data_IF_688165000483
#
_entry.id   IF_688165000483
#
_cell.length_a   1.000
_cell.length_b   1.000
_cell.length_c   1.000
_cell.angle_alpha   90.00
_cell.angle_beta   90.00
_cell.angle_gamma   90.00
#
_symmetry.space_group_name_H-M   'P 1'
#
loop_
_entity.id
_entity.type
_entity.pdbx_description
1 polymer ?
#
# COMPACT_ATOMS: atom_id res chain seq x y z
N UNK A 1 33.65 87.94 -29.06
CA UNK A 1 32.57 86.89 -28.14
C UNK A 1 32.02 85.57 -28.69
N UNK A 2 33.04 84.31 -28.27
CA UNK A 2 33.44 83.97 -26.86
C UNK A 2 32.11 83.76 -26.09
N UNK A 3 31.49 82.50 -25.34
CA UNK A 3 32.23 81.78 -25.06
C UNK A 3 31.14 80.27 -24.68
N UNK A 4 32.11 78.94 -24.38
CA UNK A 4 31.49 77.39 -24.23
C UNK A 4 30.48 76.92 -23.02
N UNK A 5 29.97 76.31 -23.21
CA UNK A 5 29.48 75.45 -21.96
C UNK A 5 29.08 75.36 -21.16
N UNK A 6 28.39 74.22 -19.93
CA UNK A 6 28.55 72.66 -20.12
C UNK A 6 26.82 72.11 -19.74
N UNK A 7 26.38 70.80 -20.58
CA UNK A 7 26.91 69.69 -20.10
C UNK A 7 26.53 69.30 -18.40
N UNK A 8 25.49 68.01 -18.20
CA UNK A 8 25.27 67.10 -17.10
C UNK A 8 23.84 66.07 -17.40
N UNK A 9 24.65 64.77 -17.48
CA UNK A 9 23.97 63.76 -17.82
C UNK A 9 22.87 62.75 -17.33
N UNK A 10 22.05 62.02 -17.61
CA UNK A 10 20.93 61.63 -16.67
C UNK A 10 21.25 60.03 -15.95
N UNK A 11 20.90 59.93 -14.73
CA UNK A 11 20.67 59.12 -13.64
C UNK A 11 20.56 57.58 -14.60
N UNK A 12 21.16 56.32 -13.82
CA UNK A 12 21.91 54.74 -14.28
C UNK A 12 20.43 54.31 -14.60
N UNK A 13 20.34 53.11 -15.09
CA UNK A 13 19.36 52.08 -15.88
C UNK A 13 19.61 51.24 -14.46
N UNK A 14 18.29 50.64 -14.26
CA UNK A 14 18.10 49.70 -13.43
C UNK A 14 16.90 48.52 -14.61
N UNK A 15 17.46 47.97 -15.29
CA UNK A 15 17.25 46.98 -16.41
C UNK A 15 16.51 45.99 -15.50
N UNK A 16 15.02 45.61 -15.74
CA UNK A 16 14.45 44.55 -15.31
C UNK A 16 14.70 43.47 -16.30
N UNK A 17 15.53 42.43 -15.47
CA UNK A 17 15.85 40.91 -16.25
C UNK A 17 14.34 40.36 -16.05
N UNK A 18 13.50 39.75 -17.20
CA UNK A 18 12.65 39.36 -17.52
C UNK A 18 13.22 38.09 -17.85
N UNK A 19 13.43 36.59 -16.51
CA UNK A 19 13.15 35.31 -16.64
C UNK A 19 12.17 34.96 -17.35
N UNK A 20 12.04 34.87 -18.44
CA UNK A 20 11.07 33.76 -19.35
C UNK A 20 11.60 32.24 -18.69
N UNK A 21 10.41 31.90 -18.03
CA UNK A 21 10.75 30.47 -17.41
C UNK A 21 9.64 29.39 -18.04
N UNK A 22 10.52 28.92 -20.00
CA UNK A 22 9.75 28.02 -20.23
C UNK A 22 9.93 26.60 -19.80
N UNK A 23 8.24 26.44 -19.14
CA UNK A 23 8.37 24.84 -18.34
C UNK A 23 8.21 23.82 -20.04
N UNK A 24 9.29 23.40 -20.20
CA UNK A 24 9.59 21.90 -21.38
C UNK A 24 8.43 21.26 -20.46
N UNK A 25 7.36 20.81 -20.81
CA UNK A 25 6.41 19.63 -20.30
C UNK A 25 7.12 18.35 -21.17
N UNK A 26 8.79 18.01 -20.69
CA UNK A 26 8.75 16.95 -21.56
C UNK A 26 7.67 15.96 -20.97
N UNK A 27 7.54 14.76 -22.08
CA UNK A 27 6.67 13.80 -21.54
C UNK A 27 7.61 13.25 -20.72
N UNK A 28 6.62 12.17 -19.41
CA UNK A 28 6.82 11.36 -18.89
C UNK A 28 6.58 10.05 -19.43
N UNK A 29 7.93 9.49 -20.30
CA UNK A 29 7.45 8.31 -20.44
C UNK A 29 7.77 7.42 -19.25
N UNK A 30 6.84 6.93 -19.01
CA UNK A 30 6.62 5.78 -17.83
C UNK A 30 7.57 4.70 -18.77
N UNK A 31 8.61 4.47 -18.28
CA UNK A 31 9.74 3.51 -17.99
C UNK A 31 9.00 2.49 -17.57
N UNK A 32 8.68 1.37 -18.09
CA UNK A 32 8.01 0.05 -17.93
C UNK A 32 9.50 -0.25 -17.91
N UNK A 33 9.44 -0.60 -15.96
CA UNK A 33 10.54 -1.48 -15.21
C UNK A 33 11.19 -2.54 -16.10
N UNK A 34 12.06 -2.55 -16.83
CA UNK A 34 11.93 -4.11 -17.83
C UNK A 34 12.23 -4.99 -16.69
N UNK A 35 11.13 -6.03 -16.77
CA UNK A 35 10.71 -7.07 -15.79
C UNK A 35 12.09 -7.71 -16.05
N UNK A 36 12.29 -7.40 -14.43
CA UNK A 36 12.93 -8.57 -13.65
C UNK A 36 12.00 -9.34 -13.68
N UNK A 37 11.42 -10.80 -14.59
CA UNK A 37 10.93 -12.13 -14.34
C UNK A 37 11.80 -12.23 -13.27
N UNK A 38 11.26 -12.49 -11.93
CA UNK A 38 11.83 -13.39 -11.13
C UNK A 38 11.54 -14.48 -11.43
N UNK A 39 12.63 -15.08 -12.02
CA UNK A 39 12.63 -16.83 -12.10
C UNK A 39 11.40 -17.86 -11.80
N UNK A 40 10.85 -16.99 -10.78
CA UNK A 40 9.43 -18.04 -10.18
C UNK A 40 8.01 -17.25 -9.94
N UNK A 41 7.28 -16.86 -10.75
CA UNK A 41 6.20 -16.54 -9.83
C UNK A 41 5.88 -16.98 -8.33
N UNK A 42 6.68 -16.82 -7.38
CA UNK A 42 6.62 -17.75 -6.30
C UNK A 42 6.09 -16.57 -5.44
N UNK A 43 5.69 -16.80 -4.10
CA UNK A 43 5.69 -16.01 -2.86
C UNK A 43 6.73 -15.54 -2.40
N UNK A 44 6.87 -14.17 -2.48
CA UNK A 44 8.17 -13.56 -1.60
C UNK A 44 7.42 -12.20 -0.57
N UNK A 45 8.77 -12.25 0.17
CA UNK A 45 8.53 -11.10 0.91
C UNK A 45 8.89 -9.37 0.37
N UNK A 46 7.77 -8.50 0.54
CA UNK A 46 7.11 -7.61 -0.41
C UNK A 46 8.72 -6.52 0.30
N UNK A 47 9.75 -6.68 1.37
CA UNK A 47 10.68 -6.05 1.96
C UNK A 47 11.40 -7.11 2.06
N UNK A 48 12.55 -7.33 1.54
CA UNK A 48 13.42 -8.71 1.54
C UNK A 48 14.40 -8.36 2.63
N UNK A 49 14.93 -7.22 2.50
CA UNK A 49 15.85 -6.21 3.51
C UNK A 49 15.47 -6.44 4.50
N UNK A 50 14.10 -6.31 5.02
CA UNK A 50 13.76 -6.14 6.37
C UNK A 50 14.06 -7.48 7.54
N UNK A 51 14.43 -7.00 8.59
CA UNK A 51 14.44 -8.01 9.91
C UNK A 51 13.54 -8.24 10.07
N UNK A 52 13.25 -9.57 10.36
CA UNK A 52 12.03 -10.47 10.89
C UNK A 52 12.00 -9.48 12.52
N UNK A 53 10.50 -9.14 13.15
CA UNK A 53 10.83 -8.79 14.33
C UNK A 53 11.33 -9.23 15.56
N UNK A 54 11.02 -10.68 15.32
CA UNK A 54 11.61 -11.60 16.17
C UNK A 54 12.12 -12.50 15.57
N UNK A 55 12.50 -13.78 16.32
CA UNK A 55 13.29 -15.01 15.45
C UNK A 55 12.43 -15.91 15.17
N UNK A 56 12.11 -16.84 14.64
CA UNK A 56 11.25 -18.20 14.83
C UNK A 56 11.22 -19.04 15.57
N UNK A 57 11.29 -18.71 17.21
CA UNK A 57 11.55 -19.53 17.80
C UNK A 57 10.37 -20.49 18.37
N UNK A 58 10.33 -21.36 18.70
CA UNK A 58 8.96 -22.00 19.77
C UNK A 58 8.01 -21.28 20.74
N UNK A 59 8.75 -20.66 21.49
CA UNK A 59 8.80 -19.74 22.54
C UNK A 59 8.11 -18.51 21.58
N UNK A 60 8.77 -18.15 20.93
CA UNK A 60 7.96 -16.74 20.11
C UNK A 60 6.48 -17.18 19.03
N UNK A 61 6.31 -18.41 19.04
CA UNK A 61 5.59 -18.76 18.72
C UNK A 61 4.12 -19.30 19.61
N UNK A 62 4.40 -19.58 20.89
CA UNK A 62 3.50 -20.14 21.34
C UNK A 62 3.31 -18.52 22.18
N UNK A 63 4.22 -17.18 22.37
CA UNK A 63 3.52 -15.99 22.71
C UNK A 63 2.52 -15.19 21.53
N UNK A 64 2.59 -15.47 20.24
CA UNK A 64 2.28 -15.50 18.98
C UNK A 64 0.81 -16.38 19.62
N UNK A 65 0.23 -16.94 19.66
CA UNK A 65 -0.94 -17.69 19.77
C UNK A 65 -1.59 -17.21 20.78
N UNK A 66 -0.84 -16.68 21.88
CA UNK A 66 -1.55 -15.68 23.22
C UNK A 66 -2.36 -15.08 22.70
N UNK A 67 -2.00 -14.23 21.85
CA UNK A 67 -2.70 -13.07 21.31
C UNK A 67 -4.03 -13.17 20.97
N UNK A 68 -4.25 -14.56 19.96
CA UNK A 68 -5.19 -15.13 19.66
C UNK A 68 -6.58 -15.71 20.59
N UNK A 69 -5.66 -15.91 21.93
CA UNK A 69 -6.19 -16.96 22.93
C UNK A 69 -7.85 -16.11 23.33
N UNK A 70 -8.86 -17.09 23.70
CA UNK A 70 -10.15 -16.66 23.82
C UNK A 70 -9.69 -15.34 25.57
N UNK A 71 -10.24 -14.61 25.58
CA UNK A 71 -9.79 -13.17 26.36
C UNK A 71 -8.29 -12.80 26.37
N UNK A 72 -7.59 -12.95 25.07
CA UNK A 72 -6.12 -12.30 24.87
C UNK A 72 -6.38 -10.54 24.51
N UNK A 73 -5.59 -10.57 24.14
CA UNK A 73 -5.38 -9.10 23.50
C UNK A 73 -6.03 -8.97 22.16
N UNK A 74 -6.35 -9.80 21.30
CA UNK A 74 -7.15 -9.59 20.31
C UNK A 74 -8.38 -9.67 20.35
N UNK A 75 -9.02 -10.44 21.41
CA UNK A 75 -10.32 -10.82 21.85
C UNK A 75 -10.87 -9.45 22.16
N UNK A 76 -12.41 -8.91 21.41
CA UNK A 76 -13.01 -7.74 22.05
C UNK A 76 -13.96 -7.74 22.89
N UNK A 77 -14.02 -9.15 23.44
CA UNK A 77 -15.25 -9.99 24.42
C UNK A 77 -16.32 -9.65 24.30
N UNK A 78 -16.52 -10.19 23.12
CA UNK A 78 -18.02 -9.58 22.21
C UNK A 78 -18.94 -10.33 22.71
N UNK A 79 -20.35 -9.96 23.36
CA UNK A 79 -21.39 -11.28 23.94
C UNK A 79 -22.23 -11.76 22.43
N UNK A 80 -21.05 -12.66 22.44
CA UNK A 80 -21.74 -13.80 21.33
C UNK A 80 -23.24 -14.82 21.86
N UNK A 81 -24.03 -14.11 22.50
CA UNK A 81 -24.82 -15.24 22.70
C UNK A 81 -25.93 -15.55 21.93
N UNK A 82 -26.19 -14.36 20.88
CA UNK A 82 -26.80 -14.17 19.70
C UNK A 82 -26.20 -13.46 18.61
N UNK A 83 -25.19 -14.29 17.55
CA UNK A 83 -24.67 -13.52 16.45
C UNK A 83 -25.28 -12.87 15.88
N UNK A 84 -27.00 -12.64 15.55
CA UNK A 84 -28.12 -11.72 14.56
C UNK A 84 -27.85 -10.72 15.41
N UNK A 85 -27.56 -10.32 16.89
CA UNK A 85 -27.64 -9.51 17.67
C UNK A 85 -25.94 -8.36 17.77
N UNK A 86 -24.98 -9.23 17.10
CA UNK A 86 -23.70 -8.62 16.71
C UNK A 86 -23.88 -7.71 15.84
N UNK A 87 -24.48 -7.81 14.82
CA UNK A 87 -24.77 -6.92 13.56
C UNK A 87 -26.38 -6.26 14.16
N UNK A 88 -27.05 -6.47 14.61
CA UNK A 88 -28.10 -4.96 14.78
C UNK A 88 -28.21 -4.48 15.97
N UNK A 89 -27.24 -4.65 16.79
CA UNK A 89 -27.39 -3.89 18.41
C UNK A 89 -25.75 -4.29 18.57
N UNK A 90 -24.68 -3.79 17.93
CA UNK A 90 -23.52 -3.72 17.70
C UNK A 90 -23.03 -2.75 19.51
N UNK A 91 -23.55 -1.70 19.44
CA UNK A 91 -23.45 -1.00 20.40
C UNK A 91 -23.35 -2.02 22.29
N UNK A 92 -24.64 -2.99 22.54
CA UNK A 92 -24.39 -3.48 23.57
C UNK A 92 -23.80 -4.96 22.86
N UNK A 93 -23.66 -5.68 21.76
CA UNK A 93 -22.76 -6.61 21.91
C UNK A 93 -21.60 -6.87 21.13
N UNK A 94 -21.18 -5.73 20.64
CA UNK A 94 -19.66 -5.80 20.43
C UNK A 94 -19.19 -4.52 20.83
N UNK A 95 -19.05 -4.01 22.26
CA UNK A 95 -18.52 -2.40 22.43
C UNK A 95 -17.22 -2.24 22.44
N UNK A 96 -16.69 -3.43 22.55
CA UNK A 96 -14.99 -3.08 22.34
C UNK A 96 -14.28 -3.34 20.54
N UNK A 97 -15.77 -3.29 19.66
CA UNK A 97 -14.88 -4.02 18.51
C UNK A 97 -16.66 -3.06 17.38
N UNK A 98 -16.46 -1.62 17.91
CA UNK A 98 -17.44 -0.48 17.01
C UNK A 98 -17.22 -0.46 15.81
N UNK A 99 -18.01 -0.25 14.72
CA UNK A 99 -17.49 -0.30 13.40
C UNK A 99 -16.67 1.12 13.28
N UNK A 100 -16.32 1.56 12.45
CA UNK A 100 -15.47 2.94 11.58
C UNK A 100 -16.35 3.83 10.56
N UNK A 101 -16.88 5.11 11.53
CA UNK A 101 -17.66 5.50 11.15
C UNK A 101 -16.87 5.91 9.52
N UNK A 102 -15.98 5.87 9.29
CA UNK A 102 -15.52 6.83 8.43
C UNK A 102 -14.96 5.76 6.93
N UNK A 103 -15.24 4.35 7.39
CA UNK A 103 -15.01 3.14 6.25
C UNK A 103 -16.38 2.84 5.88
N UNK A 104 -16.84 2.86 4.49
CA UNK A 104 -18.08 2.19 4.48
C UNK A 104 -17.57 0.29 3.67
N UNK A 105 -18.48 -0.81 3.96
CA UNK A 105 -19.07 -1.96 3.64
C UNK A 105 -17.55 -1.74 2.12
N UNK A 106 -17.79 -1.11 1.34
CA UNK A 106 -17.27 -0.96 -0.18
C UNK A 106 -15.59 -1.65 0.43
N UNK A 107 -15.02 -1.19 0.95
CA UNK A 107 -13.56 -1.45 1.33
C UNK A 107 -13.44 -2.14 1.99
N UNK A 108 -14.22 -3.50 1.99
CA UNK A 108 -13.65 -4.70 2.70
C UNK A 108 -14.04 -5.63 0.81
N UNK A 109 -14.74 -5.32 0.44
CA UNK A 109 -14.30 -5.44 -1.20
C UNK A 109 -13.54 -5.19 -2.34
N UNK A 110 -13.06 -4.05 -2.23
CA UNK A 110 -11.47 -3.44 -2.29
C UNK A 110 -10.35 -4.15 -2.03
N UNK A 111 -10.64 -4.76 -0.72
CA UNK A 111 -9.23 -5.42 0.05
C UNK A 111 -9.51 -6.80 -0.50
N UNK A 112 -10.51 -7.13 -1.28
CA UNK A 112 -10.38 -9.24 -1.68
C UNK A 112 -10.08 -8.94 -3.15
N UNK A 113 -10.71 -7.69 -3.43
CA UNK A 113 -10.61 -7.36 -4.98
C UNK A 113 -8.79 -7.30 -5.33
N UNK A 114 -8.06 -6.28 -4.59
CA UNK A 114 -6.87 -6.16 -4.72
C UNK A 114 -6.20 -7.48 -4.32
N UNK A 115 -6.46 -8.61 -3.22
CA UNK A 115 -5.94 -9.98 -2.60
C UNK A 115 -5.75 -11.17 -3.55
N UNK A 116 -7.17 -11.01 -4.31
CA UNK A 116 -7.04 -12.26 -5.73
C UNK A 116 -6.61 -11.16 -6.99
N UNK A 117 -6.19 -10.04 -7.05
CA UNK A 117 -5.87 -9.80 -8.60
C UNK A 117 -4.32 -9.63 -8.13
N UNK A 118 -3.48 -9.89 -6.70
CA UNK A 118 -1.94 -10.23 -6.87
C UNK A 118 -1.80 -11.72 -6.57
N UNK A 119 -2.39 -12.35 -5.80
CA UNK A 119 -2.08 -13.76 -5.46
C UNK A 119 -3.35 -14.41 -5.81
N UNK A 120 -2.72 -15.87 -6.21
CA UNK A 120 -3.34 -16.97 -6.55
C UNK A 120 -2.68 -18.44 -6.41
N UNK A 121 -3.20 -19.11 -5.31
CA UNK A 121 -2.50 -20.57 -5.30
C UNK A 121 -3.83 -21.63 -4.95
N UNK A 122 -3.71 -22.48 -6.15
CA UNK A 122 -4.94 -23.21 -6.62
C UNK A 122 -4.56 -24.74 -5.76
N UNK A 123 -3.40 -24.91 -5.34
CA UNK A 123 -2.87 -26.18 -5.39
C UNK A 123 -2.39 -26.42 -4.12
N UNK A 124 -2.19 -25.80 -3.16
CA UNK A 124 -1.90 -25.89 -1.62
C UNK A 124 -2.78 -27.03 -1.14
N UNK A 125 -2.19 -28.04 -0.49
CA UNK A 125 -3.36 -28.71 0.64
C UNK A 125 -3.98 -27.82 1.53
N UNK A 126 -4.55 -28.40 2.02
CA UNK A 126 -5.33 -27.83 3.17
C UNK A 126 -5.38 -28.20 4.74
N UNK A 127 -4.55 -27.79 5.49
CA UNK A 127 -4.13 -27.96 6.51
C UNK A 127 -2.57 -28.80 6.73
N UNK A 128 -2.04 -27.98 5.46
CA UNK A 128 -0.73 -28.48 5.85
C UNK A 128 0.04 -27.41 5.62
N UNK A 129 1.46 -27.93 5.60
CA UNK A 129 2.26 -26.73 5.87
C UNK A 129 3.06 -26.86 4.13
N UNK A 130 2.38 -25.70 3.60
CA UNK A 130 3.43 -25.03 2.36
C UNK A 130 4.80 -24.14 2.92
N UNK A 131 5.59 -24.77 1.84
CA UNK A 131 6.74 -23.41 1.76
C UNK A 131 6.52 -22.32 0.94
N UNK A 132 5.94 -20.87 1.06
CA UNK A 132 5.50 -20.26 -0.31
C UNK A 132 6.77 -19.85 -1.05
N UNK A 133 7.73 -19.59 -0.99
CA UNK A 133 9.06 -19.98 -1.52
C UNK A 133 8.94 -20.65 -2.74
N UNK A 134 8.39 -21.73 -2.32
CA UNK A 134 8.61 -23.22 -3.49
C UNK A 134 6.80 -23.26 -4.44
N UNK A 135 5.81 -22.40 -3.55
CA UNK A 135 4.33 -22.07 -4.03
C UNK A 135 4.39 -21.14 -5.61
N UNK A 136 3.87 -21.83 -6.27
CA UNK A 136 3.79 -20.93 -7.78
C UNK A 136 2.89 -19.96 -7.61
N UNK A 137 2.73 -19.00 -7.42
CA UNK A 137 1.65 -17.70 -7.77
C UNK A 137 1.53 -17.98 -9.35
N UNK A 138 -0.30 -18.37 -9.52
CA UNK A 138 -0.87 -18.10 -10.64
C UNK A 138 -1.48 -16.85 -11.00
N UNK A 139 -0.47 -15.55 -10.39
CA UNK A 139 -1.11 -14.34 -10.51
C UNK A 139 0.16 -13.21 -10.73
N UNK A 140 0.08 -12.18 -11.48
CA UNK A 140 0.95 -11.55 -11.49
C UNK A 140 1.10 -10.12 -10.15
N UNK A 141 2.35 -10.97 -9.42
CA UNK A 141 2.34 -10.06 -8.30
C UNK A 141 2.90 -8.53 -8.40
N UNK A 142 1.68 -7.48 -9.43
CA UNK A 142 1.69 -6.55 -10.12
C UNK A 142 0.40 -5.60 -10.30
N UNK A 143 0.55 -4.52 -10.25
CA UNK A 143 -1.11 -3.95 -10.11
C UNK A 143 -1.13 -3.58 -11.83
N UNK A 144 -1.42 -4.42 -12.70
CA UNK A 144 -0.92 -4.19 -13.98
C UNK A 144 -2.63 -4.35 -15.08
N UNK A 145 -3.40 -4.23 -14.38
CA UNK A 145 -5.25 -4.52 -14.89
C UNK A 145 -5.30 -5.90 -15.67
N UNK A 146 -4.61 -7.08 -15.20
CA UNK A 146 -5.12 -8.32 -15.84
C UNK A 146 -6.35 -9.02 -15.89
N UNK A 147 -6.78 -8.43 -14.65
CA UNK A 147 -7.95 -9.43 -13.96
C UNK A 147 -9.10 -8.44 -15.14
N UNK A 148 -9.24 -7.50 -15.90
CA UNK A 148 -9.78 -6.71 -16.48
C UNK A 148 -9.58 -6.91 -17.68
N UNK A 149 -7.85 -6.86 -18.19
CA UNK A 149 -7.72 -6.45 -19.64
C UNK A 149 -7.15 -7.95 -20.17
N UNK A 150 -6.57 -8.71 -19.22
CA UNK A 150 -6.24 -9.88 -19.84
C UNK A 150 -6.29 -11.61 -18.85
N UNK A 151 -6.50 -12.99 -19.64
CA UNK A 151 -6.49 -14.28 -18.32
C UNK A 151 -7.49 -14.18 -17.85
N UNK A 152 -8.35 -13.33 -17.11
CA UNK A 152 -9.50 -13.67 -16.14
C UNK A 152 -8.76 -13.61 -14.90
#
# INVERSE_FOLDING_TARGET
MVQKRPAWTPLSAMQILCCAAMVAILPVAASAQERTRSSENTFTRMFPGLNPFAPATDEMREQAKRLGTLGGPIDAMDLLTDPIQSILNPAVHSPNNPDNPTMTAGVTFLGQFIDHYLTLDPRSPLMERTDPRRTTNFRTAAFDLDSVYGNG
#
